data_IF_434766254339
#
_entry.id   IF_434766254339
#
_cell.length_a   1.000
_cell.length_b   1.000
_cell.length_c   1.000
_cell.angle_alpha   90.00
_cell.angle_beta   90.00
_cell.angle_gamma   90.00
#
_symmetry.space_group_name_H-M   'P 1'
#
loop_
_entity.id
_entity.type
_entity.pdbx_description
1 polymer ?
#
# COMPACT_ATOMS: atom_id res chain seq x y z
N UNK A 1 16.17 -20.22 16.96
CA UNK A 1 15.56 -18.69 16.69
C UNK A 1 14.13 -19.16 17.16
N UNK A 2 14.40 -18.11 18.24
CA UNK A 2 12.63 -18.02 18.87
C UNK A 2 11.54 -17.16 18.54
N UNK A 3 10.70 -17.34 17.54
CA UNK A 3 10.30 -16.28 17.48
C UNK A 3 8.68 -15.81 18.68
N UNK A 4 9.10 -14.12 18.64
CA UNK A 4 8.34 -13.44 19.80
C UNK A 4 7.50 -13.11 18.94
N UNK A 5 5.77 -12.61 19.21
CA UNK A 5 4.67 -12.30 18.46
C UNK A 5 5.16 -10.66 18.81
N UNK A 6 4.22 -9.69 18.34
CA UNK A 6 4.62 -8.39 18.50
C UNK A 6 3.36 -8.27 18.12
N UNK A 7 2.53 -7.00 19.02
CA UNK A 7 1.61 -6.61 18.38
C UNK A 7 1.75 -5.33 17.20
N UNK A 8 1.21 -5.34 16.26
CA UNK A 8 0.99 -4.72 14.97
C UNK A 8 0.39 -3.54 15.40
N UNK A 9 0.64 -2.58 15.49
CA UNK A 9 0.37 -0.68 15.80
C UNK A 9 -0.20 -0.48 14.22
N UNK A 10 -0.97 0.52 14.45
CA UNK A 10 -0.88 1.39 12.91
C UNK A 10 0.58 2.07 12.34
N UNK A 11 1.15 2.89 13.65
CA UNK A 11 2.44 3.20 13.30
C UNK A 11 3.45 1.69 13.03
N UNK A 12 3.61 0.91 13.79
CA UNK A 12 4.19 -0.57 13.19
C UNK A 12 3.93 -0.69 11.75
N UNK A 13 3.14 -1.19 11.77
CA UNK A 13 2.29 -1.27 10.61
C UNK A 13 2.45 -0.62 9.29
N UNK A 14 2.74 0.51 9.09
CA UNK A 14 3.38 2.17 8.55
C UNK A 14 4.66 2.01 8.00
N UNK A 15 5.38 1.96 9.42
CA UNK A 15 6.76 2.00 8.96
C UNK A 15 7.16 0.83 8.35
N UNK A 16 6.37 -0.52 8.73
CA UNK A 16 6.41 -1.22 7.69
C UNK A 16 6.62 -1.27 6.37
N UNK A 17 5.08 -0.79 5.98
CA UNK A 17 4.71 -0.16 4.33
C UNK A 17 6.07 0.89 3.50
N UNK A 18 6.40 1.82 4.42
CA UNK A 18 7.52 2.78 4.41
C UNK A 18 8.51 2.64 4.04
N UNK A 19 9.02 1.83 4.98
CA UNK A 19 11.10 1.19 4.78
C UNK A 19 11.29 0.06 4.44
N UNK A 20 10.01 -0.75 4.00
CA UNK A 20 10.34 -2.58 3.55
C UNK A 20 9.66 -2.72 2.57
N UNK A 21 8.15 -2.46 2.23
CA UNK A 21 7.44 -3.29 1.56
C UNK A 21 7.07 -2.18 -0.44
N UNK A 22 6.93 -1.17 0.25
CA UNK A 22 7.25 0.24 -0.98
C UNK A 22 8.86 -0.24 -1.99
N UNK A 23 9.86 0.39 -0.57
CA UNK A 23 10.94 0.24 -1.71
C UNK A 23 11.45 -1.29 -2.09
N UNK A 24 11.16 -2.55 -1.28
CA UNK A 24 11.10 -3.82 -1.97
C UNK A 24 10.31 -3.72 -3.48
N UNK A 25 9.05 -3.11 -3.66
CA UNK A 25 7.83 -2.99 -4.73
C UNK A 25 8.56 -2.35 -5.61
N UNK A 26 9.27 -1.60 -5.46
CA UNK A 26 9.63 -0.56 -6.52
C UNK A 26 11.15 -1.37 -7.30
N UNK A 27 12.45 -1.80 -6.12
CA UNK A 27 12.82 -2.54 -6.62
C UNK A 27 12.73 -3.83 -7.72
N UNK A 28 11.62 -4.61 -7.10
CA UNK A 28 11.14 -5.53 -7.88
C UNK A 28 10.44 -5.69 -8.97
N UNK A 29 9.64 -4.61 -9.22
CA UNK A 29 8.61 -3.81 -10.01
C UNK A 29 9.43 -3.77 -11.66
N UNK A 30 8.87 -4.50 -12.86
CA UNK A 30 9.12 -4.37 -14.09
C UNK A 30 9.76 -2.90 -14.45
N UNK A 31 10.85 -2.44 -14.81
CA UNK A 31 11.09 -1.33 -15.35
C UNK A 31 10.51 -1.14 -17.04
N UNK A 32 9.78 0.06 -16.96
CA UNK A 32 8.69 0.25 -18.45
C UNK A 32 6.85 -0.29 -18.26
N UNK A 33 6.82 -1.23 -17.45
CA UNK A 33 5.34 -1.55 -16.63
C UNK A 33 4.34 0.03 -17.02
N UNK A 34 3.49 0.04 -17.66
CA UNK A 34 2.81 0.96 -17.35
C UNK A 34 1.43 1.28 -16.47
N UNK A 35 1.39 -0.15 -16.08
CA UNK A 35 0.24 -0.26 -14.94
C UNK A 35 0.67 -0.50 -13.69
N UNK A 36 0.12 -0.05 -12.92
CA UNK A 36 0.67 0.46 -11.17
C UNK A 36 0.25 -0.66 -10.51
N UNK A 37 0.74 -1.06 -8.91
CA UNK A 37 0.76 -1.73 -8.12
C UNK A 37 -0.30 -1.48 -7.06
N UNK A 38 -1.41 -2.28 -7.00
CA UNK A 38 -2.15 -1.61 -5.87
C UNK A 38 -2.02 -3.00 -4.74
N UNK A 39 -1.84 -2.35 -3.52
CA UNK A 39 -1.97 -3.05 -2.37
C UNK A 39 -2.79 -2.85 -1.83
N UNK A 40 -3.20 -4.07 -1.58
CA UNK A 40 -4.62 -3.96 -0.91
C UNK A 40 -4.48 -4.68 0.33
N UNK A 41 -4.91 -4.12 1.48
CA UNK A 41 -5.31 -4.26 2.77
C UNK A 41 -6.84 -4.90 3.06
N UNK A 42 -6.79 -5.67 3.95
CA UNK A 42 -8.51 -5.95 4.88
C UNK A 42 -8.62 -5.35 6.06
N UNK A 43 -9.87 -4.91 5.96
CA UNK A 43 -10.13 -4.00 6.78
C UNK A 43 -10.15 -4.30 8.41
N UNK A 44 -8.20 -4.48 9.06
CA UNK A 44 -8.08 -4.57 10.30
C UNK A 44 -7.72 -3.18 10.78
N UNK A 45 -8.20 -2.90 12.51
CA UNK A 45 -7.95 -1.96 12.95
C UNK A 45 -6.25 -1.04 13.16
N UNK A 46 -5.29 -1.59 12.76
CA UNK A 46 -4.14 -1.08 12.36
C UNK A 46 -4.14 -0.69 10.83
N UNK A 47 -4.72 -0.75 10.29
CA UNK A 47 -4.78 -0.60 8.62
C UNK A 47 -4.71 1.06 8.66
N UNK A 48 -3.69 1.36 7.32
CA UNK A 48 -3.64 2.65 7.61
C UNK A 48 -4.32 3.28 6.20
N UNK A 49 -5.76 3.98 5.91
CA UNK A 49 -5.73 4.82 5.18
C UNK A 49 -5.66 4.96 4.01
N UNK A 50 -5.79 4.65 2.62
CA UNK A 50 -5.16 4.73 1.76
C UNK A 50 -4.51 6.35 1.01
N UNK A 51 -5.51 7.22 1.72
CA UNK A 51 -5.26 8.69 1.97
C UNK A 51 -4.39 9.06 3.00
N UNK A 52 -3.63 8.24 3.42
CA UNK A 52 -2.48 8.56 4.83
C UNK A 52 -1.50 9.61 3.76
N UNK A 53 -0.86 10.56 3.77
CA UNK A 53 -0.04 11.53 3.06
C UNK A 53 1.15 10.86 2.87
N UNK A 54 1.36 9.81 3.83
CA UNK A 54 3.16 9.27 3.92
C UNK A 54 3.22 8.09 2.87
N UNK A 55 2.35 7.53 2.79
CA UNK A 55 1.82 6.24 1.76
C UNK A 55 1.78 6.85 0.62
N UNK A 56 1.30 7.93 0.32
CA UNK A 56 0.54 8.89 -1.20
C UNK A 56 2.40 9.34 -1.41
N UNK A 57 2.53 9.95 -0.48
CA UNK A 57 3.97 10.26 -1.06
C UNK A 57 4.59 8.74 -1.21
N UNK A 58 5.04 8.43 -0.48
CA UNK A 58 6.12 7.05 -0.70
C UNK A 58 5.38 6.09 -2.66
N UNK A 59 4.46 6.06 -2.49
CA UNK A 59 3.70 5.62 -3.83
C UNK A 59 4.03 6.82 -5.15
N UNK A 60 4.10 7.89 -5.18
CA UNK A 60 4.40 8.85 -5.56
C UNK A 60 5.41 8.91 -6.59
N UNK A 61 5.71 8.58 -7.58
CA UNK A 61 6.83 8.06 -8.77
C UNK A 61 7.20 7.05 -8.93
N UNK A 62 6.34 6.21 -8.08
CA UNK A 62 6.68 4.79 -8.39
C UNK A 62 5.70 3.70 -9.04
N UNK A 63 4.54 4.28 -9.25
CA UNK A 63 3.58 3.86 -9.72
C UNK A 63 2.61 2.70 -8.83
N UNK A 64 3.20 2.99 -7.22
CA UNK A 64 2.03 2.26 -6.34
C UNK A 64 0.58 2.94 -5.94
N UNK A 65 0.06 2.12 -5.26
CA UNK A 65 -1.22 2.61 -4.45
C UNK A 65 -1.89 1.62 -3.78
N UNK A 66 -1.87 2.43 -2.35
CA UNK A 66 -2.69 1.60 -0.91
C UNK A 66 -4.40 0.89 -1.52
N UNK A 67 -4.79 0.55 -1.47
CA UNK A 67 -6.37 0.25 -1.22
C UNK A 67 -6.70 -0.61 -0.28
N UNK A 68 -7.80 -0.27 0.64
CA UNK A 68 -8.24 -0.38 2.13
C UNK A 68 -9.67 -1.34 1.17
N UNK A 69 -9.87 -3.22 1.37
CA UNK A 69 -11.09 -3.41 1.39
C UNK A 69 -12.12 -3.32 2.67
N UNK A 70 -13.06 -2.43 2.16
CA UNK A 70 -14.00 -2.29 3.16
C UNK A 70 -14.60 -0.74 2.85
N UNK A 71 -13.80 0.34 2.42
CA UNK A 71 -14.52 1.86 2.14
C UNK A 71 -15.34 1.31 0.93
N UNK A 72 -16.24 1.52 0.87
CA UNK A 72 -16.97 1.36 -0.36
C UNK A 72 -16.53 2.12 -1.64
N UNK A 73 -16.48 1.02 -2.79
CA UNK A 73 -16.02 0.84 -3.86
C UNK A 73 -16.92 2.16 -4.29
N UNK A 74 -15.79 3.13 -4.80
CA UNK A 74 -16.32 4.29 -5.58
C UNK A 74 -15.39 4.81 -6.61
N UNK A 75 -15.58 3.83 -7.48
CA UNK A 75 -15.29 3.93 -9.31
C UNK A 75 -14.21 4.74 -9.52
N UNK A 76 -13.08 4.43 -10.06
CA UNK A 76 -12.05 4.87 -11.27
C UNK A 76 -12.43 3.79 -12.43
N UNK A 77 -13.63 3.49 -12.91
CA UNK A 77 -13.97 2.78 -14.22
C UNK A 77 -13.92 4.26 -15.04
N UNK A 78 -12.93 4.99 -15.89
CA UNK A 78 -12.80 5.83 -16.89
C UNK A 78 -13.36 5.21 -18.24
N UNK A 79 -14.81 5.18 -18.17
CA UNK A 79 -15.49 4.75 -19.48
C UNK A 79 -14.89 5.67 -20.56
N UNK A 80 -14.08 4.70 -21.13
CA UNK A 80 -13.91 5.67 -23.15
C UNK A 80 -14.17 4.34 -23.72
N UNK A 81 -15.32 4.66 -24.55
CA UNK A 81 -15.85 3.66 -25.88
C UNK A 81 -16.20 2.60 -25.38
#
# INVERSE_FOLDING_TARGET
MVMKPVSVTREVYMTMLLDNVIPAIKAKWPQGETKGVIIQQDNAKPHVPPSDPRIVAACTGGGCSVFQFGVTILDRGSNSK
#
